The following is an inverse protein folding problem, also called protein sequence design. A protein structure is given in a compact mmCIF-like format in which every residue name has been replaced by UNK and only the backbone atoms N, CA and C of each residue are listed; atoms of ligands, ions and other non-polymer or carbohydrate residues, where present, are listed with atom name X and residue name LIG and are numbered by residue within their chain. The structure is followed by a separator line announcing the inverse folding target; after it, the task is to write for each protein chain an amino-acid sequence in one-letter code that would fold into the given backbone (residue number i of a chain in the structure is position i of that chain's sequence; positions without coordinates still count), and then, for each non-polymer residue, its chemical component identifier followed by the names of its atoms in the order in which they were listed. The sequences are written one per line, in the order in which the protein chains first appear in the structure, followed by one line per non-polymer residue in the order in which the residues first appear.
data_IF_490968861784
#
_entry.id   IF_490968861784
#
_cell.length_a   1.000
_cell.length_b   1.000
_cell.length_c   1.000
_cell.angle_alpha   90.00
_cell.angle_beta   90.00
_cell.angle_gamma   90.00
#
_symmetry.space_group_name_H-M   'P 1'
#
loop_
_entity.id
_entity.type
_entity.pdbx_description
1 polymer ?
#
# COMPACT_ATOMS: atom_id res chain seq x y z
N UNK A 1 18.17 -6.83 12.75
CA UNK A 1 17.09 -5.69 12.97
C UNK A 1 15.51 -6.98 12.79
N UNK A 2 14.02 -7.20 13.23
CA UNK A 2 13.64 -7.93 13.26
C UNK A 2 12.33 -7.77 12.20
N UNK A 3 12.78 -8.11 11.02
CA UNK A 3 12.00 -7.99 9.63
C UNK A 3 10.62 -8.98 9.97
N UNK A 4 9.89 -8.92 11.24
CA UNK A 4 8.55 -9.74 10.81
C UNK A 4 7.37 -9.04 10.40
N UNK A 5 6.73 -9.71 9.29
CA UNK A 5 5.51 -9.70 8.54
C UNK A 5 4.33 -10.08 9.18
N UNK A 6 4.46 -10.66 10.74
CA UNK A 6 3.54 -10.72 11.55
C UNK A 6 3.30 -9.78 12.76
N UNK A 7 2.59 -9.17 13.31
CA UNK A 7 1.74 -8.76 14.65
C UNK A 7 0.60 -8.66 14.67
N UNK A 8 -0.04 -9.20 15.73
CA UNK A 8 -1.26 -9.41 16.39
C UNK A 8 -2.02 -8.34 17.30
N UNK A 9 -1.81 -7.16 16.13
CA UNK A 9 -2.76 -5.98 16.55
C UNK A 9 -3.55 -5.58 15.51
N UNK A 10 -4.92 -4.48 15.52
CA UNK A 10 -5.88 -3.97 14.12
C UNK A 10 -5.85 -2.99 13.94
N UNK A 11 -5.59 -2.53 12.87
CA UNK A 11 -5.45 -1.26 12.35
C UNK A 11 -6.29 -1.42 11.91
N UNK A 12 -7.13 0.42 12.01
CA UNK A 12 -7.73 0.90 11.50
C UNK A 12 -7.63 2.94 11.15
N UNK A 13 -8.16 3.21 9.96
CA UNK A 13 -7.80 4.60 9.61
C UNK A 13 -8.39 5.32 10.96
N UNK A 14 -7.30 6.82 11.40
CA UNK A 14 -8.72 7.58 11.75
C UNK A 14 -9.50 8.45 11.11
N UNK A 15 -10.85 8.44 12.00
CA UNK A 15 -12.20 9.01 11.60
C UNK A 15 -12.04 10.27 12.47
N UNK A 16 -13.06 11.03 11.42
CA UNK A 16 -13.54 12.80 11.95
C UNK A 16 -12.61 13.61 11.10
N UNK A 17 -12.66 14.78 12.00
CA UNK A 17 -11.60 16.01 11.19
C UNK A 17 -10.28 16.25 11.74
N UNK A 18 -10.42 15.60 13.06
CA UNK A 18 -9.13 15.91 13.62
C UNK A 18 -7.91 15.00 12.93
N UNK A 19 -6.55 15.63 12.64
CA UNK A 19 -5.34 15.85 12.22
C UNK A 19 -4.63 14.63 13.12
N UNK A 20 -3.85 13.88 12.52
CA UNK A 20 -2.48 13.17 13.39
C UNK A 20 -1.55 13.55 12.82
N UNK A 21 -1.34 13.96 11.12
CA UNK A 21 -0.24 14.23 9.95
C UNK A 21 -0.39 15.66 10.12
N UNK A 22 0.57 17.03 9.41
CA UNK A 22 0.62 18.05 9.65
C UNK A 22 -0.28 18.31 8.62
N UNK A 23 -0.99 18.34 7.56
CA UNK A 23 -2.20 18.40 6.73
C UNK A 23 -3.10 17.42 5.83
N UNK A 24 -4.08 17.78 5.04
CA UNK A 24 -4.73 16.73 4.80
C UNK A 24 -3.98 16.30 3.39
N UNK A 25 -3.05 16.46 3.17
CA UNK A 25 -2.27 16.08 2.03
C UNK A 25 -1.38 15.11 2.36
N UNK A 26 -1.47 14.85 3.66
CA UNK A 26 -0.26 13.75 4.46
C UNK A 26 -1.35 12.62 5.20
N UNK A 27 -2.66 13.21 5.98
CA UNK A 27 -3.10 12.43 6.13
C UNK A 27 -4.09 11.84 5.63
N UNK A 28 -4.33 11.89 4.31
CA UNK A 28 -4.67 11.20 3.34
C UNK A 28 -4.04 9.64 3.22
N UNK A 29 -2.92 9.69 2.98
CA UNK A 29 -2.38 8.89 2.36
C UNK A 29 -2.11 8.12 3.46
N UNK A 30 -1.87 8.26 4.92
CA UNK A 30 -1.67 8.37 6.30
C UNK A 30 -3.12 6.80 6.51
N UNK A 31 -4.07 7.65 6.28
CA UNK A 31 -5.43 7.27 6.65
C UNK A 31 -5.84 6.03 5.23
N UNK A 32 -5.42 5.84 4.62
CA UNK A 32 -5.82 5.26 3.37
C UNK A 32 -4.54 3.87 3.23
N UNK A 33 -3.30 4.33 3.60
CA UNK A 33 -2.68 2.86 4.21
C UNK A 33 -2.89 2.38 5.31
N UNK A 34 -3.83 2.64 6.33
CA UNK A 34 -4.10 1.77 7.63
C UNK A 34 -5.26 1.30 7.53
N UNK A 35 -6.36 2.02 6.14
CA UNK A 35 -7.68 1.40 5.31
C UNK A 35 -7.14 0.24 4.76
N UNK A 36 -6.09 0.29 3.84
CA UNK A 36 -5.65 -1.52 3.40
C UNK A 36 -5.21 -2.01 4.84
N UNK A 37 -5.28 -1.91 5.58
CA UNK A 37 -5.23 -3.14 6.73
C UNK A 37 -6.67 -3.30 8.14
N UNK A 38 -7.54 -2.48 7.50
CA UNK A 38 -8.57 -2.52 8.09
C UNK A 38 -9.09 -4.11 8.21
N UNK A 39 -9.39 -4.95 9.60
CA UNK A 39 -9.74 -6.09 9.31
C UNK A 39 -11.27 -6.36 8.65
N UNK A 40 -11.65 -5.68 8.61
CA UNK A 40 -13.08 -5.14 7.54
C UNK A 40 -12.41 -5.34 5.99
N UNK A 41 -11.69 -4.89 5.45
CA UNK A 41 -11.29 -4.32 4.54
C UNK A 41 -10.32 -5.69 3.83
N UNK A 42 -8.90 -6.50 4.75
CA UNK A 42 -8.10 -7.01 4.07
C UNK A 42 -8.60 -8.20 4.30
N UNK A 43 -7.28 -8.53 3.54
CA UNK A 43 -8.05 -10.42 3.53
C UNK A 43 -7.11 -11.16 4.86
N UNK A 44 -5.59 -10.37 4.86
CA UNK A 44 -5.16 -11.12 6.11
C UNK A 44 -3.67 -10.05 6.72
N UNK A 45 -4.84 -8.59 7.60
CA UNK A 45 -3.99 -7.45 7.73
C UNK A 45 -2.92 -7.83 9.11
N UNK A 46 -2.85 -8.79 9.87
CA UNK A 46 -1.42 -8.89 10.76
C UNK A 46 -0.52 -9.42 10.18
N UNK A 47 -0.54 -10.04 8.81
CA UNK A 47 0.84 -10.44 7.59
C UNK A 47 1.21 -9.24 6.43
N UNK A 48 0.35 -8.13 6.81
CA UNK A 48 0.44 -6.89 6.05
C UNK A 48 -0.61 -7.16 4.73
N UNK A 49 -1.07 -7.76 4.38
CA UNK A 49 -1.46 -8.88 3.41
C UNK A 49 -3.40 -7.85 2.99
N UNK A 50 -3.28 -7.35 1.99
CA UNK A 50 -4.69 -6.56 1.85
C UNK A 50 -5.54 -7.64 0.75
N UNK A 51 -4.68 -7.78 -0.66
CA UNK A 51 -5.60 -9.12 -1.41
C UNK A 51 -4.51 -9.71 -1.85
N UNK A 52 -5.44 -10.36 -2.94
CA UNK A 52 -4.61 -11.01 -4.48
C UNK A 52 -3.26 -12.03 -4.02
N UNK A 53 -3.46 -12.74 -2.88
CA UNK A 53 -2.71 -13.83 -2.58
C UNK A 53 -1.36 -12.76 -1.65
N UNK A 54 -0.26 -12.58 -1.95
CA UNK A 54 0.72 -11.88 -0.93
C UNK A 54 0.72 -10.72 -0.79
N UNK A 55 -0.52 -9.84 -1.80
CA UNK A 55 -0.42 -8.40 -1.83
C UNK A 55 -0.35 -7.12 -0.95
N UNK A 56 0.64 -6.81 -0.05
CA UNK A 56 0.66 -6.10 0.84
C UNK A 56 0.86 -4.38 1.18
N UNK A 57 0.69 -4.08 1.73
CA UNK A 57 0.42 -2.67 2.28
C UNK A 57 1.97 -2.01 2.19
N UNK A 58 2.70 -3.00 3.51
CA UNK A 58 4.23 -2.42 3.45
C UNK A 58 5.06 -3.36 3.46
N UNK A 59 6.52 -3.61 3.66
CA UNK A 59 6.78 -4.72 3.14
C UNK A 59 6.77 -5.86 4.47
N UNK A 60 7.43 -4.99 5.58
CA UNK A 60 7.02 -5.76 7.13
C UNK A 60 6.89 -4.68 8.02
N UNK A 61 6.62 -4.95 9.05
CA UNK A 61 5.90 -4.21 10.48
C UNK A 61 6.87 -2.88 10.70
N UNK A 62 8.31 -2.94 10.32
CA UNK A 62 9.15 -1.82 10.82
C UNK A 62 9.16 -0.77 9.99
N UNK A 63 9.13 -1.56 8.50
CA UNK A 63 8.54 -0.94 7.47
C UNK A 63 7.15 -0.07 7.40
N UNK A 64 6.35 -0.53 7.73
CA UNK A 64 4.54 0.10 8.19
C UNK A 64 5.09 1.24 9.08
N UNK A 65 5.71 0.74 10.51
CA UNK A 65 5.59 1.47 11.50
C UNK A 65 6.39 2.83 10.93
N UNK A 66 7.69 2.88 10.00
CA UNK A 66 8.47 3.80 9.61
C UNK A 66 7.32 4.95 8.50
N UNK A 67 6.79 4.00 7.76
CA UNK A 67 5.74 5.13 6.77
C UNK A 67 4.83 6.10 7.69
N UNK A 68 4.07 5.33 8.54
CA UNK A 68 3.49 6.11 9.41
C UNK A 68 4.02 7.26 10.52
N UNK A 69 5.00 7.06 10.55
CA UNK A 69 6.10 8.06 10.98
C UNK A 69 6.37 9.18 10.28
N UNK A 70 6.71 8.69 9.23
CA UNK A 70 7.70 10.16 8.21
C UNK A 70 6.42 10.20 7.45
N UNK A 71 4.75 10.15 7.01
CA UNK A 71 4.07 10.76 6.70
C UNK A 71 3.24 11.63 8.07
N UNK A 72 3.24 11.62 8.95
CA UNK A 72 3.09 12.34 10.17
C UNK A 72 3.70 13.32 10.64
N UNK A 73 5.42 13.45 10.22
CA UNK A 73 6.35 14.53 10.25
C UNK A 73 6.21 15.01 8.93
N UNK A 74 5.79 14.47 7.37
CA UNK A 74 5.72 15.04 6.44
C UNK A 74 5.56 16.61 5.95
N UNK A 75 6.49 17.18 5.59
CA UNK A 75 5.92 19.10 5.52
C UNK A 75 5.58 19.08 4.33
N UNK A 76 4.44 20.27 3.73
CA UNK A 76 3.97 20.38 2.69
C UNK A 76 4.64 20.31 1.24
N UNK A 77 5.76 20.84 1.90
CA UNK A 77 6.79 20.62 0.20
C UNK A 77 7.81 19.78 0.34
N UNK A 78 7.58 18.75 1.23
CA UNK A 78 8.60 17.35 0.88
C UNK A 78 7.40 16.27 0.03
N UNK A 79 8.55 15.06 -0.37
CA UNK A 79 7.57 14.13 -0.90
C UNK A 79 8.82 12.72 0.08
N UNK A 80 7.65 12.21 -0.04
CA UNK A 80 7.88 10.78 0.72
C UNK A 80 8.56 9.46 -0.59
N UNK A 81 9.37 9.03 -0.62
CA UNK A 81 9.70 7.99 -1.32
C UNK A 81 9.67 6.50 -0.71
N UNK A 82 8.48 5.80 -1.52
CA UNK A 82 8.81 3.68 -1.16
C UNK A 82 9.21 3.45 -1.87
N UNK A 83 9.71 2.66 -1.39
CA UNK A 83 10.40 1.83 -2.49
C UNK A 83 10.15 0.34 -1.89
N UNK A 84 8.91 -0.83 -2.76
CA UNK A 84 8.86 -1.93 -2.24
C UNK A 84 8.11 -1.83 -0.97
N UNK A 85 7.52 -1.24 -0.52
CA UNK A 85 6.76 -1.10 0.79
C UNK A 85 7.71 -0.84 2.06
N UNK A 86 8.99 0.32 1.43
CA UNK A 86 9.82 0.63 2.72
C UNK A 86 10.24 1.80 2.12
N UNK A 87 9.64 3.03 3.39
CA UNK A 87 10.47 4.21 3.42
C UNK A 87 11.65 4.44 3.29
N UNK A 88 12.38 5.00 2.15
CA UNK A 88 13.63 4.78 1.65
C UNK A 88 14.58 6.50 1.80
N UNK A 89 13.43 7.51 1.65
CA UNK A 89 13.66 8.79 1.91
C UNK A 89 12.92 9.96 1.65
N UNK A 90 12.91 11.20 2.18
CA UNK A 90 12.07 12.13 2.23
C UNK A 90 13.06 13.27 1.20
N UNK A 91 12.93 13.92 0.06
CA UNK A 91 13.20 14.83 -0.49
C UNK A 91 12.47 16.18 -0.12
N UNK A 92 13.12 17.56 -0.64
CA UNK A 92 12.64 18.76 -0.39
C UNK A 92 11.91 18.36 -2.24
N UNK A 93 10.52 19.18 -2.41
CA UNK A 93 10.03 19.40 -3.47
C UNK A 93 9.38 20.98 -3.77
N UNK A 94 7.98 20.70 -3.70
CA UNK A 94 7.25 21.81 -3.48
C UNK A 94 5.50 21.57 -3.37
N UNK A 95 4.72 22.53 -2.66
CA UNK A 95 3.42 22.31 -2.34
C UNK A 95 2.70 21.44 -3.57
N UNK A 96 2.93 21.77 -4.56
CA UNK A 96 1.81 21.23 -5.85
C UNK A 96 2.54 19.82 -5.87
N UNK A 97 3.65 18.99 -5.77
CA UNK A 97 4.21 17.87 -5.91
C UNK A 97 3.52 16.56 -5.41
N UNK A 98 3.63 15.55 -5.83
CA UNK A 98 2.59 14.14 -4.93
C UNK A 98 3.70 14.31 -3.54
N UNK A 99 2.92 14.09 -2.32
CA UNK A 99 3.47 13.88 -1.00
C UNK A 99 3.65 12.42 -0.81
N UNK A 100 3.55 11.60 -2.00
CA UNK A 100 4.31 10.16 -1.68
C UNK A 100 4.77 9.59 -3.26
N UNK A 101 5.49 9.41 -3.68
CA UNK A 101 5.99 8.80 -5.17
C UNK A 101 6.01 6.86 -4.96
N UNK A 102 5.42 6.30 -5.52
CA UNK A 102 5.72 4.71 -4.96
C UNK A 102 6.53 4.00 -5.97
N UNK A 103 7.20 3.44 -5.84
CA UNK A 103 7.63 1.77 -6.76
C UNK A 103 7.59 0.51 -6.12
N UNK A 104 6.86 -0.35 -6.27
CA UNK A 104 6.66 -1.61 -5.76
C UNK A 104 6.68 -2.64 -7.20
N UNK A 105 7.80 -3.54 -6.37
CA UNK A 105 7.90 -4.91 -7.63
C UNK A 105 8.42 -4.80 -8.66
N UNK A 106 8.96 -3.80 -8.82
CA UNK A 106 9.53 -3.77 -10.01
C UNK A 106 11.28 -4.58 -10.22
N UNK A 107 11.16 -5.33 -11.33
CA UNK A 107 12.69 -6.05 -11.60
C UNK A 107 13.07 -5.49 -12.81
N UNK A 108 14.07 -5.68 -13.39
CA UNK A 108 14.89 -5.88 -14.66
C UNK A 108 13.97 -6.74 -15.71
N UNK A 109 13.52 -7.27 -16.23
CA UNK A 109 13.10 -7.86 -17.11
C UNK A 109 13.48 -9.03 -16.97
N UNK A 110 14.82 -9.34 -17.43
CA UNK A 110 15.38 -10.73 -17.43
C UNK A 110 15.21 -11.97 -15.92
N UNK A 111 14.66 -10.65 -15.55
CA UNK A 111 15.09 -11.16 -13.68
C UNK A 111 13.63 -11.04 -12.80
N UNK A 112 12.69 -10.41 -13.82
CA UNK A 112 11.09 -10.66 -13.86
C UNK A 112 10.50 -12.19 -13.39
N UNK A 113 11.06 -13.12 -12.61
CA UNK A 113 10.36 -14.00 -12.22
C UNK A 113 9.90 -14.45 -10.66
N UNK A 114 9.08 -15.29 -10.34
CA UNK A 114 8.46 -15.51 -9.25
C UNK A 114 10.17 -15.98 -8.21
N UNK A 115 10.58 -17.05 -8.96
CA UNK A 115 11.70 -17.83 -8.19
C UNK A 115 12.81 -16.31 -7.58
N UNK A 116 13.12 -15.60 -8.10
CA UNK A 116 13.76 -14.45 -7.86
C UNK A 116 13.26 -13.60 -6.93
N UNK A 117 11.96 -12.95 -7.08
CA UNK A 117 11.24 -12.82 -6.41
C UNK A 117 11.02 -12.89 -4.87
N UNK A 118 11.01 -14.19 -5.00
CA UNK A 118 10.86 -14.69 -3.65
C UNK A 118 12.63 -14.72 -3.20
N UNK A 119 13.33 -15.41 -3.70
CA UNK A 119 14.47 -14.96 -3.53
C UNK A 119 15.29 -13.32 -2.41
N UNK A 120 14.61 -12.10 -2.88
CA UNK A 120 14.94 -11.13 -2.33
C UNK A 120 14.09 -11.15 -1.53
N UNK A 121 12.31 -11.60 -1.63
CA UNK A 121 11.55 -11.23 -0.47
C UNK A 121 12.23 -11.98 0.99
N UNK A 122 12.95 -13.26 0.69
CA UNK A 122 13.41 -13.74 1.77
C UNK A 122 14.75 -12.97 2.43
N UNK A 123 15.34 -12.00 1.27
CA UNK A 123 16.43 -11.39 2.09
C UNK A 123 15.62 -10.38 2.63
N UNK A 124 14.73 -9.74 2.83
CA UNK A 124 14.27 -8.51 2.82
C UNK A 124 13.67 -7.36 2.29
N UNK A 125 14.38 -7.71 0.96
CA UNK A 125 14.36 -7.04 -0.35
C UNK A 125 13.12 -6.55 -1.41
N UNK A 126 12.44 -7.31 -0.96
CA UNK A 126 10.74 -7.18 -1.98
C UNK A 126 9.65 -7.46 -0.75
N UNK A 127 8.91 -6.37 -1.59
CA UNK A 127 7.44 -6.56 -1.52
C UNK A 127 6.36 -6.88 -2.33
N UNK A 128 5.31 -7.29 -2.80
CA UNK A 128 4.73 -7.78 -3.60
C UNK A 128 3.42 -6.69 -3.43
N UNK A 129 3.24 -5.67 -5.11
CA UNK A 129 2.25 -4.44 -4.14
C UNK A 129 0.93 -4.88 -5.10
N UNK A 130 0.76 -5.84 -5.86
CA UNK A 130 -0.65 -5.80 -6.63
C UNK A 130 -0.53 -4.26 -6.73
N UNK A 131 -1.86 -4.15 -7.40
CA UNK A 131 -2.44 -2.60 -8.09
C UNK A 131 -2.85 -1.69 -7.19
N UNK A 132 -3.46 -2.23 -5.74
CA UNK A 132 -4.13 -0.85 -4.87
C UNK A 132 -3.78 -1.11 -3.63
N UNK A 133 -3.18 -2.40 -3.59
CA UNK A 133 -2.88 -3.22 -2.17
C UNK A 133 -1.24 -2.27 -1.79
N UNK A 134 -0.44 -1.95 -2.49
CA UNK A 134 1.11 -1.39 -2.45
C UNK A 134 1.05 0.20 -2.56
N UNK A 135 0.29 0.19 -3.00
CA UNK A 135 -0.43 2.22 -3.17
C UNK A 135 -1.73 2.75 -2.45
N UNK A 136 -2.03 1.78 -1.34
CA UNK A 136 -2.96 2.15 -0.57
C UNK A 136 -4.34 3.35 -0.98
N UNK A 137 -5.19 1.97 -1.65
CA UNK A 137 -6.50 2.82 -2.42
C UNK A 137 -7.38 1.67 -2.54
N UNK A 138 -7.27 0.53 -1.69
CA UNK A 138 -7.95 -0.69 -2.02
C UNK A 138 -9.34 -0.33 -0.52
N UNK A 139 -10.58 -0.61 -1.42
CA UNK A 139 -11.94 -0.44 -0.90
C UNK A 139 -12.76 -1.41 -1.02
N UNK A 140 -11.63 -2.49 -0.34
CA UNK A 140 -12.73 -3.95 -0.36
C UNK A 140 -13.31 -4.75 -1.68
N UNK A 141 -13.93 -5.51 -1.73
CA UNK A 141 -14.49 -6.62 -2.99
C UNK A 141 -15.50 -5.45 -3.45
N UNK A 142 -16.08 -3.98 -3.01
CA UNK A 142 -16.49 -2.94 -3.95
C UNK A 142 -15.50 -2.71 -5.02
N UNK A 143 -14.32 -2.44 -4.75
CA UNK A 143 -13.35 -2.23 -5.60
C UNK A 143 -13.19 -2.65 -7.35
N UNK A 144 -13.66 -4.06 -7.38
CA UNK A 144 -13.67 -4.79 -8.09
C UNK A 144 -15.24 -4.95 -9.03
N UNK A 145 -16.81 -5.18 -8.29
CA UNK A 145 -17.97 -4.89 -8.63
C UNK A 145 -18.29 -4.55 -9.45
N UNK A 146 -17.93 -3.29 -9.65
CA UNK A 146 -18.67 -2.46 -10.78
C UNK A 146 -17.85 -3.01 -12.04
N UNK A 147 -16.53 -3.35 -12.49
CA UNK A 147 -16.09 -3.86 -13.63
C UNK A 147 -16.46 -5.50 -14.11
N UNK A 148 -16.28 -6.18 -12.94
CA UNK A 148 -17.40 -7.25 -13.16
C UNK A 148 -18.88 -7.27 -13.67
N UNK A 149 -19.47 -6.72 -13.01
CA UNK A 149 -20.71 -6.13 -13.50
C UNK A 149 -20.86 -6.13 -14.68
N UNK A 150 -20.24 -4.73 -14.79
CA UNK A 150 -20.37 -4.51 -16.49
C UNK A 150 -19.65 -5.38 -17.59
N UNK A 151 -18.75 -6.17 -17.46
CA UNK A 151 -18.32 -7.29 -18.11
C UNK A 151 -19.61 -8.64 -18.19
N UNK A 152 -20.27 -8.54 -17.52
CA UNK A 152 -21.11 -9.56 -17.39
C UNK A 152 -22.32 -9.31 -18.27
N UNK A 153 -22.90 -7.44 -18.01
CA UNK A 153 -23.90 -7.21 -18.59
C UNK A 153 -23.37 -6.80 -19.83
N UNK A 154 -22.08 -6.70 -20.27
CA UNK A 154 -21.34 -6.37 -22.04
C UNK A 154 -21.70 -8.01 -22.91
N UNK A 155 -20.97 -8.95 -21.88
CA UNK A 155 -21.26 -10.61 -22.39
C UNK A 155 -22.84 -10.69 -22.34
N UNK A 156 -23.51 -10.31 -21.63
CA UNK A 156 -25.00 -10.43 -22.24
C UNK A 156 -25.36 -9.78 -23.16
N UNK A 157 -25.05 -8.39 -23.79
CA UNK A 157 -25.42 -8.04 -24.21
C UNK A 157 -24.88 -8.57 -25.99
N UNK A 158 -24.02 -8.75 -25.67
CA UNK A 158 -23.28 -9.50 -27.03
C UNK A 158 -23.53 -11.03 -27.30
N UNK A 159 -23.82 -11.67 -26.74
CA UNK A 159 -24.29 -13.67 -26.87
C UNK A 159 -25.74 -13.25 -26.55
N UNK A 160 -27.00 -12.76 -25.64
CA UNK A 160 -28.18 -12.61 -25.31
C UNK A 160 -28.92 -11.69 -25.71
#
# INVERSE_FOLDING_TARGET
MSHSKYRQQDIRAPRGTTLMAKSWLTEAPLRMLMNNLDPDVAENPHELVVYGGIGRAARDWECYDAIVNALTQLESDETLLVQSGKPVGVFKTHDNAPRVLIANSNLVPHWATWEHFNELDAKGLAMYGQMTAGSWIYIGSQGIVQGTYETFVEAGRQHY
#
